data_IF_827429942481
#
_entry.id   IF_827429942481
#
_cell.length_a   1.000
_cell.length_b   1.000
_cell.length_c   1.000
_cell.angle_alpha   90.00
_cell.angle_beta   90.00
_cell.angle_gamma   90.00
#
_symmetry.space_group_name_H-M   'P 1'
#
loop_
_entity.id
_entity.type
_entity.pdbx_description
1 polymer ?
#
# COMPACT_ATOMS: atom_id res chain seq x y z
N UNK A 1 12.74 11.27 11.44
CA UNK A 1 11.90 10.74 11.09
C UNK A 1 11.10 10.90 10.49
N UNK A 2 10.46 11.38 9.16
CA UNK A 2 9.50 12.20 8.98
C UNK A 2 8.30 12.18 9.19
N UNK A 3 7.91 12.95 9.94
CA UNK A 3 6.57 13.34 10.42
C UNK A 3 6.08 14.80 9.64
N UNK A 4 5.31 14.84 8.93
CA UNK A 4 4.60 15.63 7.98
C UNK A 4 3.56 14.85 6.83
N UNK A 5 2.37 15.81 7.01
CA UNK A 5 1.21 15.12 6.28
C UNK A 5 1.47 15.00 4.89
N UNK A 6 2.26 14.94 4.39
CA UNK A 6 2.32 14.50 2.63
C UNK A 6 3.67 13.84 2.18
N UNK A 7 3.19 12.42 2.56
CA UNK A 7 3.95 11.35 2.49
C UNK A 7 3.66 11.00 0.45
N UNK A 8 4.24 11.13 0.03
CA UNK A 8 4.55 10.59 -1.46
C UNK A 8 4.91 8.93 -1.18
N UNK A 9 3.62 8.17 -1.08
CA UNK A 9 3.80 6.73 -1.76
C UNK A 9 4.98 5.76 -0.89
N UNK A 10 5.48 6.35 0.52
CA UNK A 10 6.46 4.93 0.79
C UNK A 10 5.88 3.70 1.42
N UNK A 11 6.22 2.70 1.56
CA UNK A 11 5.62 2.02 2.05
C UNK A 11 5.72 1.56 3.60
N UNK A 12 4.15 1.51 4.30
CA UNK A 12 4.05 1.14 5.74
C UNK A 12 4.55 0.28 6.65
N UNK A 13 4.78 -0.20 7.58
CA UNK A 13 4.90 -1.29 8.24
C UNK A 13 3.89 -1.39 9.13
N UNK A 14 3.14 -2.40 9.28
CA UNK A 14 1.64 -2.41 10.36
C UNK A 14 2.46 -2.54 11.94
N UNK A 15 1.55 -2.14 12.86
CA UNK A 15 2.05 -1.62 14.51
C UNK A 15 2.70 -2.86 15.18
N UNK A 16 2.63 -4.11 14.71
CA UNK A 16 2.91 -5.63 15.39
C UNK A 16 4.35 -5.78 14.31
N UNK A 17 4.80 -5.02 13.47
CA UNK A 17 5.86 -5.42 12.57
C UNK A 17 6.21 -6.58 11.64
N UNK A 18 4.59 -7.01 11.67
CA UNK A 18 4.88 -8.64 11.00
C UNK A 18 4.60 -8.21 9.25
N UNK A 19 4.05 -7.31 9.09
CA UNK A 19 3.51 -6.91 7.79
C UNK A 19 3.87 -5.37 7.18
N UNK A 20 4.04 -5.60 5.83
CA UNK A 20 4.10 -4.21 4.76
C UNK A 20 3.20 -3.76 4.51
N UNK A 21 2.65 -2.47 4.30
CA UNK A 21 1.70 -2.09 3.18
C UNK A 21 2.05 -1.02 2.35
N UNK A 22 1.88 -1.19 1.24
CA UNK A 22 2.40 -0.73 0.07
C UNK A 22 1.35 -0.36 -1.29
N UNK A 23 1.39 0.38 -1.70
CA UNK A 23 0.95 1.02 -3.24
C UNK A 23 1.55 0.29 -4.80
N UNK A 24 0.91 -0.17 -5.14
CA UNK A 24 0.94 -0.87 -6.26
C UNK A 24 0.33 -0.91 -7.81
N UNK A 25 0.39 -0.52 -8.78
CA UNK A 25 -0.64 -1.05 -9.65
C UNK A 25 -0.29 -2.25 -10.34
N UNK A 26 -1.06 -3.20 -10.36
CA UNK A 26 -0.81 -5.18 -10.63
C UNK A 26 -1.89 -5.06 -11.40
N UNK A 27 -2.47 -4.50 -11.78
CA UNK A 27 -3.40 -4.87 -12.60
C UNK A 27 -3.09 -5.19 -14.21
N UNK A 28 -3.73 -5.88 -15.05
CA UNK A 28 -3.40 -6.14 -16.72
C UNK A 28 -3.53 -5.17 -17.76
N UNK A 29 -4.20 -4.19 -17.30
CA UNK A 29 -4.11 -2.94 -18.03
C UNK A 29 -3.62 -1.42 -17.23
N UNK A 30 -2.52 -1.83 -16.44
CA UNK A 30 -1.71 -0.99 -15.95
C UNK A 30 -1.08 -0.06 -17.04
N UNK A 31 -0.70 -0.17 -18.21
CA UNK A 31 0.08 1.25 -18.50
C UNK A 31 -1.10 1.71 -19.62
N UNK A 32 -2.58 1.64 -19.76
CA UNK A 32 -3.26 2.38 -19.71
C UNK A 32 -4.15 3.23 -19.01
N UNK A 33 -3.93 2.62 -17.67
CA UNK A 33 -4.52 3.25 -16.34
C UNK A 33 -3.30 3.57 -15.29
N UNK A 34 -2.31 3.67 -15.59
CA UNK A 34 -1.18 4.33 -14.71
C UNK A 34 -1.35 4.69 -13.40
N UNK A 35 -2.53 5.13 -13.19
CA UNK A 35 -3.05 6.01 -11.67
C UNK A 35 -3.65 4.89 -11.02
N UNK A 36 -4.48 4.14 -11.63
CA UNK A 36 -5.37 2.85 -10.75
C UNK A 36 -4.31 1.33 -10.29
N UNK A 37 -4.02 2.37 -9.10
CA UNK A 37 -3.11 1.61 -7.84
C UNK A 37 -4.01 0.93 -6.89
N UNK A 38 -3.83 0.03 -6.01
CA UNK A 38 -4.38 -0.36 -5.37
C UNK A 38 -3.17 -0.54 -3.61
N UNK A 39 -3.92 -0.94 -2.33
CA UNK A 39 -2.69 -0.80 -1.48
C UNK A 39 -2.73 -2.32 -1.36
N UNK A 40 -1.64 -2.89 -1.10
CA UNK A 40 -1.42 -4.41 -0.82
C UNK A 40 -0.98 -4.47 0.43
N UNK A 41 -0.87 -5.73 1.37
CA UNK A 41 -0.22 -5.78 2.33
C UNK A 41 0.41 -7.12 1.82
N UNK A 42 2.05 -7.42 2.59
CA UNK A 42 2.85 -8.75 2.52
C UNK A 42 3.30 -8.84 3.85
N UNK A 43 3.75 -10.34 3.72
CA UNK A 43 3.91 -10.62 5.19
C UNK A 43 5.30 -10.28 5.18
N UNK A 44 6.33 -10.05 6.08
CA UNK A 44 7.63 -9.82 6.53
C UNK A 44 8.41 -10.77 6.17
N UNK A 45 7.43 -12.56 6.39
CA UNK A 45 8.52 -13.05 5.96
C UNK A 45 8.30 -13.64 4.80
N UNK A 46 7.95 -12.57 4.21
CA UNK A 46 7.53 -13.09 2.52
C UNK A 46 6.62 -13.91 2.09
N UNK A 47 5.97 -13.52 0.71
CA UNK A 47 4.57 -14.31 0.20
C UNK A 47 4.43 -13.46 -0.76
N UNK A 48 2.80 -13.90 -1.05
CA UNK A 48 1.91 -13.19 -2.11
C UNK A 48 1.42 -11.81 -1.40
N UNK A 49 1.37 -10.92 -2.20
CA UNK A 49 0.93 -9.42 -1.26
C UNK A 49 -0.89 -9.65 -1.72
N UNK A 50 -1.37 -9.61 -0.83
CA UNK A 50 -2.50 -9.34 -0.45
C UNK A 50 -3.50 -7.74 -1.13
N UNK A 51 -4.23 -7.69 -1.97
CA UNK A 51 -4.90 -6.14 -1.75
C UNK A 51 -6.19 -6.04 -1.00
N UNK A 52 -6.17 -4.56 -0.12
CA UNK A 52 -6.57 -4.42 0.58
C UNK A 52 -7.64 -3.61 0.47
N UNK A 53 -7.37 -2.73 -0.99
CA UNK A 53 -8.44 -2.09 -1.87
C UNK A 53 -8.66 -2.47 -3.04
N UNK A 54 -10.11 -2.20 -3.44
CA UNK A 54 -10.35 -2.79 -4.61
C UNK A 54 -11.07 -1.82 -5.50
N UNK A 55 -10.76 -0.41 -5.54
CA UNK A 55 -11.63 0.64 -6.33
C UNK A 55 -10.74 1.29 -7.34
N UNK A 56 -11.92 2.50 -8.64
CA UNK A 56 -11.01 2.88 -9.06
C UNK A 56 -10.45 4.23 -8.38
N UNK A 57 -8.95 4.08 -8.37
CA UNK A 57 -8.33 5.68 -8.29
C UNK A 57 -6.87 5.36 -8.03
N UNK A 58 -6.00 6.51 -7.92
CA UNK A 58 -4.59 5.86 -7.28
C UNK A 58 -5.07 5.51 -5.49
N UNK A 59 -4.56 4.59 -4.99
CA UNK A 59 -4.57 4.14 -3.47
C UNK A 59 -2.81 4.05 -3.37
N UNK A 60 -2.81 5.71 -3.18
CA UNK A 60 -1.03 5.58 -2.92
C UNK A 60 -0.64 6.34 -1.63
N UNK A 61 -1.57 6.70 -1.06
CA UNK A 61 -0.97 6.92 1.32
C UNK A 61 -1.93 6.19 1.45
N UNK A 62 -1.04 4.73 1.99
CA UNK A 62 -1.55 4.18 3.19
C UNK A 62 -1.11 4.87 4.54
N UNK A 63 -2.21 4.61 5.56
CA UNK A 63 -1.92 5.48 6.73
C UNK A 63 -2.34 4.76 7.69
N UNK A 64 -1.17 3.47 8.57
CA UNK A 64 -1.61 2.54 9.45
C UNK A 64 -2.29 2.98 10.73
N UNK A 65 -3.19 2.77 11.19
CA UNK A 65 -3.76 3.21 12.49
C UNK A 65 -3.02 2.55 13.41
N UNK A 66 -2.64 2.90 14.58
CA UNK A 66 -2.05 2.60 15.89
C UNK A 66 -3.03 2.23 16.92
N UNK A 67 -4.60 1.77 16.48
CA UNK A 67 -5.72 1.86 17.39
C UNK A 67 -6.27 -0.03 17.20
N UNK A 68 -5.76 -0.23 16.06
CA UNK A 68 -6.14 -1.91 15.60
C UNK A 68 -7.78 -1.92 15.14
#
# INVERSE_FOLDING_TARGET
>A
MTEGPYDHGAPEWTPDGTQLIFSANRREDRDAQPRNSELYKVPVTGGEPRALTDRYGPDNSPAVSRDG
#
